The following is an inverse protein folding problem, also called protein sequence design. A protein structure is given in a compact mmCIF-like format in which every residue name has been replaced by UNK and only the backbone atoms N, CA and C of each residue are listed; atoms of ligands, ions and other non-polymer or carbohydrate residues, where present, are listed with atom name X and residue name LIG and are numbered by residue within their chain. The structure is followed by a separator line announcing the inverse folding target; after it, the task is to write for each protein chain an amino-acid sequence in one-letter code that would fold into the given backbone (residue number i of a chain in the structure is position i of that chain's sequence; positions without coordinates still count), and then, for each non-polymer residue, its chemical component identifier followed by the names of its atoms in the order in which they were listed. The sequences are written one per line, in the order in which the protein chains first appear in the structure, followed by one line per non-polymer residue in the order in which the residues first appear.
data_IF_290549003535
#
_entry.id   IF_290549003535
#
_cell.length_a   1.000
_cell.length_b   1.000
_cell.length_c   1.000
_cell.angle_alpha   90.00
_cell.angle_beta   90.00
_cell.angle_gamma   90.00
#
_symmetry.space_group_name_H-M   'P 1'
#
loop_
_entity.id
_entity.type
_entity.pdbx_description
1 polymer ?
#
# COMPACT_ATOMS: atom_id res chain seq x y z
N UNK A 1 -18.97 -10.69 -13.44
CA UNK A 1 -18.10 -9.41 -14.05
C UNK A 1 -16.78 -9.48 -14.76
N UNK A 2 -16.37 -8.74 -15.41
CA UNK A 2 -14.83 -8.81 -16.01
C UNK A 2 -13.98 -8.34 -14.77
N UNK A 3 -12.89 -8.68 -14.46
CA UNK A 3 -11.82 -8.54 -13.57
C UNK A 3 -10.82 -7.36 -14.27
N UNK A 4 -11.17 -6.17 -14.26
CA UNK A 4 -10.28 -4.68 -14.49
C UNK A 4 -8.76 -5.05 -14.24
N UNK A 5 -8.28 -5.94 -14.99
CA UNK A 5 -6.61 -5.51 -15.03
C UNK A 5 -6.03 -3.89 -15.65
N UNK A 6 -5.13 -3.60 -14.67
CA UNK A 6 -4.46 -2.32 -15.07
C UNK A 6 -3.37 -2.12 -15.58
N UNK A 7 -2.26 -2.09 -16.34
CA UNK A 7 -1.13 -2.02 -16.95
C UNK A 7 -0.03 -0.97 -16.33
N UNK A 8 0.52 -1.71 -16.14
CA UNK A 8 1.86 -0.27 -15.48
C UNK A 8 1.54 0.91 -15.80
N UNK A 9 1.54 1.40 -16.95
CA UNK A 9 1.23 2.38 -17.25
C UNK A 9 -0.09 3.31 -17.00
N UNK A 10 -0.95 2.25 -16.75
CA UNK A 10 -1.67 2.92 -15.79
C UNK A 10 -2.23 3.32 -14.25
N UNK A 11 -1.27 2.27 -13.65
CA UNK A 11 -0.92 2.48 -12.45
C UNK A 11 0.04 3.12 -11.63
N UNK A 12 0.75 3.84 -12.91
CA UNK A 12 1.43 5.06 -12.74
C UNK A 12 0.63 6.43 -12.98
N UNK A 13 -0.20 5.90 -13.33
CA UNK A 13 -0.68 7.57 -14.15
C UNK A 13 -1.76 7.86 -12.49
N UNK A 14 -2.46 6.66 -12.01
CA UNK A 14 -3.37 6.51 -10.60
C UNK A 14 -2.19 7.19 -9.87
N UNK A 15 -1.12 6.52 -9.65
CA UNK A 15 -0.22 7.02 -8.80
C UNK A 15 0.44 8.69 -8.94
N UNK A 16 0.30 8.90 -10.15
CA UNK A 16 0.68 10.46 -10.13
C UNK A 16 -0.79 11.20 -10.17
N UNK A 17 -1.88 10.75 -10.59
CA UNK A 17 -3.24 11.23 -10.01
C UNK A 17 -3.41 11.68 -8.39
N UNK A 18 -3.03 10.52 -7.39
CA UNK A 18 -3.06 10.95 -6.50
C UNK A 18 -1.94 11.82 -5.83
N UNK A 19 -0.53 11.46 -6.28
CA UNK A 19 0.16 12.44 -5.53
C UNK A 19 0.26 13.83 -5.96
N UNK A 20 -0.49 14.40 -7.34
CA UNK A 20 -0.62 15.59 -8.21
C UNK A 20 -1.58 16.30 -6.96
N UNK A 21 -2.90 15.56 -6.16
CA UNK A 21 -3.65 16.23 -5.61
C UNK A 21 -3.24 16.22 -4.25
N UNK A 22 -2.63 15.16 -3.91
CA UNK A 22 -1.98 14.93 -2.25
C UNK A 22 -1.23 16.77 -2.11
N UNK A 23 -1.65 17.32 -1.22
CA UNK A 23 -0.80 18.40 -1.10
C UNK A 23 -0.25 19.09 -2.34
N UNK A 24 -1.09 19.99 -2.99
CA UNK A 24 -1.05 20.44 -3.94
C UNK A 24 0.35 20.10 -5.10
N UNK A 25 0.19 18.52 -5.37
CA UNK A 25 1.51 17.89 -5.88
C UNK A 25 2.59 18.25 -5.70
N UNK A 26 2.92 18.27 -4.02
CA UNK A 26 4.57 18.84 -3.83
C UNK A 26 5.02 17.78 -3.87
N UNK A 27 4.83 16.44 -3.42
CA UNK A 27 5.29 15.08 -3.68
C UNK A 27 5.79 14.72 -5.26
N UNK A 28 5.18 15.02 -6.32
CA UNK A 28 4.98 15.14 -7.89
C UNK A 28 6.15 15.77 -8.41
N UNK A 29 6.02 17.00 -8.08
CA UNK A 29 6.69 18.78 -8.65
C UNK A 29 7.40 19.17 -8.29
N UNK A 30 7.73 19.00 -6.50
CA UNK A 30 8.41 19.60 -5.93
C UNK A 30 9.97 18.87 -6.11
N UNK A 31 10.47 19.37 -4.72
CA UNK A 31 12.13 18.78 -4.70
C UNK A 31 11.88 16.90 -4.07
N UNK A 32 12.92 16.14 -4.62
CA UNK A 32 12.66 14.88 -4.10
C UNK A 32 12.77 14.95 -2.89
N UNK A 33 11.84 14.08 -2.52
CA UNK A 33 11.28 13.69 -0.90
C UNK A 33 11.12 12.25 -0.28
N UNK A 34 10.92 11.75 0.59
CA UNK A 34 9.94 11.11 1.03
C UNK A 34 8.42 11.06 0.99
N UNK A 35 7.76 10.12 0.28
CA UNK A 35 6.60 10.02 0.38
C UNK A 35 5.95 9.80 2.09
N UNK A 36 4.79 10.60 2.57
CA UNK A 36 4.21 10.51 3.68
C UNK A 36 2.80 9.28 3.55
N UNK A 37 3.43 8.01 3.81
CA UNK A 37 2.95 7.21 3.20
C UNK A 37 1.36 6.73 4.23
N UNK A 38 2.01 6.79 5.81
CA UNK A 38 0.80 6.95 6.79
C UNK A 38 -0.23 7.82 6.71
N UNK A 39 0.51 9.37 6.68
CA UNK A 39 -0.48 10.56 6.33
C UNK A 39 -1.93 10.58 5.16
N UNK A 40 -0.66 10.05 3.93
CA UNK A 40 -1.58 9.63 2.94
C UNK A 40 -2.85 8.41 3.11
N UNK A 41 -2.74 7.96 3.95
CA UNK A 41 -3.42 6.86 4.28
C UNK A 41 -4.56 6.86 5.20
N UNK A 42 -4.27 7.97 6.53
CA UNK A 42 -5.13 8.44 7.08
C UNK A 42 -5.85 9.43 6.84
N UNK A 43 -5.00 9.95 6.11
CA UNK A 43 -5.36 11.31 6.08
C UNK A 43 -6.48 11.90 4.67
N UNK A 44 -5.88 11.05 3.13
CA UNK A 44 -6.44 11.89 2.45
C UNK A 44 -7.79 10.47 1.99
N UNK A 45 -7.15 9.07 2.34
CA UNK A 45 -8.14 7.90 1.99
C UNK A 45 -8.98 8.17 3.76
N UNK A 46 -8.56 8.65 4.78
CA UNK A 46 -9.92 8.58 5.75
C UNK A 46 -9.54 6.90 6.41
N UNK A 47 -8.40 6.10 6.17
CA UNK A 47 -8.38 4.70 6.53
C UNK A 47 -7.36 4.85 7.92
N UNK A 48 -7.49 3.69 8.67
CA UNK A 48 -6.75 3.40 9.82
C UNK A 48 -6.00 2.58 9.66
N UNK A 49 -4.58 2.80 10.51
CA UNK A 49 -3.77 1.70 10.36
C UNK A 49 -3.62 1.30 12.14
N UNK A 50 -3.90 0.67 11.96
CA UNK A 50 -3.44 -0.71 13.25
C UNK A 50 -2.34 -1.52 13.00
N UNK A 51 -1.50 -1.85 14.63
CA UNK A 51 -0.29 -2.87 14.74
C UNK A 51 -0.61 -3.83 15.41
N UNK A 52 -0.47 -5.11 14.90
CA UNK A 52 -0.81 -6.09 15.52
C UNK A 52 0.11 -7.29 14.74
N UNK A 53 -0.02 -8.41 15.95
CA UNK A 53 1.02 -9.50 15.50
C UNK A 53 0.56 -10.53 14.85
N UNK A 54 0.29 -10.55 13.19
CA UNK A 54 -0.53 -11.13 12.66
C UNK A 54 -0.62 -12.60 12.28
N UNK A 55 0.62 -13.14 12.46
CA UNK A 55 0.88 -14.70 12.57
C UNK A 55 2.02 -14.84 13.70
N UNK A 56 1.61 -16.22 14.00
CA UNK A 56 3.47 -16.06 14.88
C UNK A 56 4.48 -16.97 14.00
N UNK A 57 4.56 -17.07 12.35
CA UNK A 57 5.43 -17.33 11.80
C UNK A 57 5.79 -16.16 11.28
N UNK A 58 5.42 -14.58 11.32
CA UNK A 58 6.26 -13.32 10.58
C UNK A 58 5.98 -13.40 8.97
N UNK A 59 5.35 -14.43 8.32
CA UNK A 59 5.50 -14.59 7.05
C UNK A 59 3.79 -13.53 6.45
N UNK A 60 3.27 -13.23 6.89
CA UNK A 60 2.37 -12.05 6.57
C UNK A 60 2.26 -10.61 7.28
N UNK A 61 3.07 -9.60 6.42
CA UNK A 61 3.33 -8.43 6.98
C UNK A 61 2.14 -6.78 7.17
N UNK A 62 1.41 -7.62 6.23
CA UNK A 62 -0.20 -6.27 5.97
C UNK A 62 -1.31 -7.39 5.66
N UNK A 63 -2.37 -6.38 5.93
CA UNK A 63 -3.74 -7.25 5.49
C UNK A 63 -4.63 -5.94 5.41
N UNK A 64 -5.48 -5.37 4.65
CA UNK A 64 -6.42 -4.62 4.06
C UNK A 64 -7.72 -5.27 4.52
N UNK A 65 -8.33 -4.41 5.38
CA UNK A 65 -10.13 -4.77 5.77
C UNK A 65 -10.75 -4.28 5.29
N UNK A 66 -11.82 -4.80 4.15
CA UNK A 66 -12.61 -4.56 3.08
C UNK A 66 -13.97 -4.67 3.96
N UNK A 67 -14.39 -5.58 4.98
CA UNK A 67 -15.71 -5.63 5.30
C UNK A 67 -15.59 -5.97 6.47
N UNK A 68 -16.42 -5.73 7.27
CA UNK A 68 -16.58 -6.20 9.07
C UNK A 68 -16.44 -7.50 8.94
N UNK A 69 -15.19 -7.85 9.87
CA UNK A 69 -14.59 -9.46 10.05
C UNK A 69 -13.83 -9.60 11.28
N UNK A 70 -13.56 -10.88 11.42
CA UNK A 70 -12.78 -11.55 12.78
C UNK A 70 -11.34 -11.91 12.24
N UNK A 71 -10.37 -10.93 12.62
CA UNK A 71 -8.87 -11.63 12.14
C UNK A 71 -8.14 -12.22 13.47
N UNK A 72 -8.05 -13.43 13.12
CA UNK A 72 -6.87 -14.24 14.07
C UNK A 72 -5.85 -13.33 14.11
N UNK A 73 -4.95 -13.04 15.31
CA UNK A 73 -3.81 -12.38 15.83
C UNK A 73 -3.15 -13.39 16.60
N UNK A 74 -1.55 -13.17 16.79
CA UNK A 74 -0.82 -13.72 17.73
C UNK A 74 -0.68 -12.75 19.06
N UNK A 75 -1.56 -13.33 20.35
CA UNK A 75 -0.98 -13.02 21.16
C UNK A 75 0.32 -13.59 21.49
N UNK A 76 1.45 -12.77 21.80
CA UNK A 76 2.76 -12.98 22.26
C UNK A 76 2.91 -12.98 23.68
N UNK A 77 2.13 -12.24 24.84
CA UNK A 77 1.91 -12.89 26.19
C UNK A 77 1.61 -13.58 26.68
N UNK A 78 0.66 -14.71 25.98
CA UNK A 78 -0.09 -15.68 26.45
C UNK A 78 0.38 -16.55 25.12
N UNK A 79 0.78 -16.19 24.40
CA UNK A 79 1.82 -17.34 23.37
C UNK A 79 0.25 -18.22 22.57
N UNK A 80 -0.71 -17.45 22.49
CA UNK A 80 -1.75 -18.30 21.69
C UNK A 80 -2.34 -17.12 20.53
N UNK A 81 -2.83 -17.68 20.36
CA UNK A 81 -4.17 -16.97 18.86
C UNK A 81 -5.58 -16.05 19.97
N UNK A 82 -5.42 -14.88 19.72
CA UNK A 82 -6.87 -14.53 19.49
C UNK A 82 -7.78 -13.88 18.79
N UNK A 83 -8.65 -13.82 18.66
CA UNK A 83 -10.03 -13.06 17.50
C UNK A 83 -9.88 -11.52 17.92
N UNK A 84 -9.60 -10.31 17.20
CA UNK A 84 -10.12 -9.43 17.25
C UNK A 84 -11.31 -8.73 15.92
N UNK A 85 -12.08 -8.18 16.23
CA UNK A 85 -13.12 -7.50 15.56
C UNK A 85 -12.80 -6.41 14.65
N UNK A 86 -12.46 -6.48 13.62
CA UNK A 86 -11.95 -5.22 12.18
C UNK A 86 -13.34 -4.82 11.57
N UNK A 87 -13.04 -3.51 11.93
CA UNK A 87 -13.78 -3.06 10.99
C UNK A 87 -13.50 -2.56 9.19
N UNK A 88 -14.15 -2.67 8.27
CA UNK A 88 -13.97 -1.94 6.76
C UNK A 88 -13.40 -0.25 6.91
N UNK A 89 -11.98 -0.15 5.97
CA UNK A 89 -10.92 0.85 5.90
C UNK A 89 -9.74 0.91 7.15
N UNK A 90 -9.71 0.11 7.73
CA UNK A 90 -8.45 -0.68 8.41
C UNK A 90 -7.28 -1.63 8.05
N UNK A 91 -6.29 -0.82 7.95
CA UNK A 91 -4.57 -1.47 7.30
C UNK A 91 -4.02 -2.08 8.71
N UNK A 92 -4.19 -3.39 8.76
CA UNK A 92 -3.33 -4.25 9.92
C UNK A 92 -1.69 -4.18 9.16
N UNK A 93 -1.01 -4.01 10.05
CA UNK A 93 0.58 -4.13 9.79
C UNK A 93 1.34 -4.73 10.79
N UNK A 94 1.69 -5.78 10.23
CA UNK A 94 2.42 -6.59 11.62
C UNK A 94 3.63 -5.87 12.38
N UNK A 95 3.77 -5.74 13.38
CA UNK A 95 4.56 -5.26 14.48
C UNK A 95 6.08 -5.11 14.58
N UNK A 96 6.19 -6.42 13.73
CA UNK A 96 7.85 -6.57 13.57
C UNK A 96 8.49 -5.76 12.36
N UNK A 97 7.69 -4.81 11.74
CA UNK A 97 8.11 -3.96 10.95
C UNK A 97 8.71 -2.69 11.47
N UNK A 98 8.29 -2.33 12.75
CA UNK A 98 8.50 -1.10 13.85
C UNK A 98 9.65 -1.38 13.81
N UNK A 99 10.92 -2.24 13.22
CA UNK A 99 11.97 -2.13 14.05
C UNK A 99 12.60 -1.14 12.53
N UNK A 100 13.68 -0.17 13.14
CA UNK A 100 14.32 0.68 12.49
C UNK A 100 14.76 0.08 11.18
N UNK A 101 15.68 -1.45 11.18
CA UNK A 101 16.02 -1.78 10.26
C UNK A 101 15.02 -2.39 8.76
N UNK A 102 13.58 -2.59 9.41
CA UNK A 102 12.53 -2.99 8.80
C UNK A 102 11.47 -1.49 7.88
N UNK A 103 11.95 -0.12 8.22
CA UNK A 103 11.58 0.87 7.77
C UNK A 103 10.96 0.94 6.09
N UNK A 104 12.04 0.42 5.86
CA UNK A 104 11.97 0.29 3.97
C UNK A 104 11.07 -0.83 3.81
N UNK A 105 10.36 -1.75 4.10
CA UNK A 105 9.60 -2.70 4.46
C UNK A 105 8.15 -1.92 5.33
N UNK A 106 8.49 -1.92 6.56
CA UNK A 106 6.95 -1.00 6.66
C UNK A 106 6.58 -0.18 5.46
N UNK A 107 6.90 0.95 5.28
CA UNK A 107 7.23 1.74 4.26
C UNK A 107 5.89 0.97 3.13
N UNK A 108 6.89 0.36 2.16
CA UNK A 108 6.30 -0.92 1.30
C UNK A 108 4.85 -1.42 1.28
N UNK A 109 5.15 -1.68 3.28
CA UNK A 109 3.94 -3.07 3.06
C UNK A 109 2.70 -2.09 3.52
N UNK A 110 2.47 -0.46 3.79
CA UNK A 110 1.62 0.37 4.07
C UNK A 110 1.03 0.60 2.55
N UNK A 111 1.86 1.41 1.50
CA UNK A 111 1.70 1.25 -0.01
C UNK A 111 1.09 0.62 -0.50
N UNK A 112 2.05 -0.94 -0.62
CA UNK A 112 0.66 -2.42 -0.70
C UNK A 112 -0.70 -1.92 -0.41
N UNK A 113 -0.73 -2.23 0.92
CA UNK A 113 -1.82 -2.35 1.27
C UNK A 113 -2.97 -1.14 0.88
N UNK A 114 -2.31 -0.02 1.10
CA UNK A 114 -3.15 1.14 0.50
C UNK A 114 -3.37 0.68 -1.34
N UNK A 115 -2.70 0.38 -1.64
CA UNK A 115 -2.45 -0.21 -3.19
C UNK A 115 -3.92 -1.04 -3.71
N UNK A 116 -3.90 -2.36 -2.68
CA UNK A 116 -5.41 -2.94 -2.54
C UNK A 116 -6.40 -1.91 -2.24
N UNK A 117 -6.66 -1.26 -1.68
CA UNK A 117 -7.74 -0.11 -0.91
C UNK A 117 -8.09 0.29 -2.52
N UNK A 118 -7.13 0.98 -2.89
CA UNK A 118 -7.48 1.73 -4.03
C UNK A 118 -7.82 1.11 -5.47
N UNK A 119 -7.18 -0.49 -5.60
CA UNK A 119 -7.46 -0.52 -6.94
C UNK A 119 -8.39 -2.09 -7.00
N UNK A 120 -8.97 -2.76 -5.67
CA UNK A 120 -9.43 -3.67 -5.54
C UNK A 120 -11.18 -3.53 -4.31
N UNK A 121 -11.59 -2.43 -3.77
CA UNK A 121 -12.47 -2.23 -2.79
C UNK A 121 -13.89 -2.88 -3.75
N UNK A 122 -13.84 -2.07 -4.88
CA UNK A 122 -14.47 -2.25 -5.66
C UNK A 122 -15.36 -4.01 -6.01
N UNK A 123 -14.31 -4.32 -6.30
CA UNK A 123 -14.11 -6.17 -6.73
C UNK A 123 -15.08 -7.15 -5.09
N UNK A 124 -14.30 -6.23 -3.90
CA UNK A 124 -14.62 -6.76 -2.62
C UNK A 124 -16.07 -6.78 -2.66
N UNK A 125 -16.47 -5.10 -2.62
CA UNK A 125 -18.17 -4.77 -2.18
C UNK A 125 -19.00 -5.75 -3.40
N UNK A 126 -18.75 -6.24 -4.48
CA UNK A 126 -19.24 -7.24 -5.28
C UNK A 126 -19.55 -8.14 -4.73
N UNK A 127 -18.67 -8.59 -4.44
CA UNK A 127 -18.54 -10.18 -4.14
C UNK A 127 -19.35 -10.65 -2.93
N UNK A 128 -19.97 -11.32 -2.94
CA UNK A 128 -21.02 -12.18 -1.62
C UNK A 128 -20.04 -12.85 -1.17
N UNK A 129 -18.53 -12.96 -1.44
CA UNK A 129 -17.46 -14.03 -1.19
C UNK A 129 -16.66 -13.38 -0.02
N UNK A 130 -17.17 -13.62 1.09
CA UNK A 130 -15.66 -12.90 2.36
C UNK A 130 -14.45 -13.32 2.02
N UNK A 131 -13.90 -12.54 2.29
CA UNK A 131 -12.47 -12.34 2.25
C UNK A 131 -11.52 -13.67 2.19
N UNK A 132 -12.02 -14.83 1.95
CA UNK A 132 -11.75 -15.74 2.70
C UNK A 132 -11.18 -16.78 1.28
N UNK A 133 -11.30 -16.33 -0.42
CA UNK A 133 -11.06 -17.41 -0.90
C UNK A 133 -11.32 -16.32 -2.72
N UNK A 134 -9.93 -16.08 -2.95
CA UNK A 134 -9.42 -15.48 -3.93
C UNK A 134 -8.30 -16.59 -4.88
N UNK A 135 -9.29 -17.31 -5.79
CA UNK A 135 -8.52 -18.02 -6.21
C UNK A 135 -7.20 -17.96 -6.58
N UNK A 136 -5.91 -18.56 -6.54
CA UNK A 136 -4.49 -18.98 -6.65
C UNK A 136 -4.08 -17.63 -7.85
N UNK A 137 -4.82 -17.46 -9.10
CA UNK A 137 -4.38 -16.67 -10.34
C UNK A 137 -5.07 -15.23 -9.42
N UNK A 138 -6.42 -15.39 -9.39
CA UNK A 138 -6.88 -13.68 -9.13
C UNK A 138 -6.11 -13.13 -7.73
N UNK A 139 -5.55 -13.87 -7.42
CA UNK A 139 -4.45 -13.76 -6.29
C UNK A 139 -3.00 -12.74 -6.54
N UNK A 140 -2.54 -13.71 -8.19
CA UNK A 140 -1.41 -13.24 -8.47
C UNK A 140 -1.41 -12.14 -8.91
N UNK A 141 -2.69 -11.74 -9.70
CA UNK A 141 -2.39 -10.89 -10.53
C UNK A 141 -3.03 -9.06 -9.68
N UNK A 142 -3.85 -9.45 -8.35
CA UNK A 142 -4.21 -8.60 -7.66
C UNK A 142 -2.64 -7.95 -6.85
N UNK A 143 -2.45 -8.83 -6.50
CA UNK A 143 -1.02 -8.54 -5.53
C UNK A 143 0.28 -7.93 -6.56
N UNK A 144 0.38 -8.21 -7.71
CA UNK A 144 1.00 -7.65 -8.60
C UNK A 144 0.76 -6.33 -8.86
N UNK A 145 -0.45 -6.09 -8.90
CA UNK A 145 -0.94 -5.04 -9.11
C UNK A 145 -0.86 -3.65 -7.70
N UNK A 146 -1.14 -4.19 -7.04
CA UNK A 146 -0.89 -3.64 -5.45
C UNK A 146 0.80 -3.35 -5.48
N UNK A 147 1.59 -4.46 -5.54
CA UNK A 147 3.32 -4.31 -5.93
C UNK A 147 3.32 -2.85 -6.93
N UNK A 148 2.99 -3.15 -8.07
CA UNK A 148 2.98 -2.05 -9.29
C UNK A 148 3.12 -0.73 -8.26
N UNK A 149 1.40 -0.71 -7.66
CA UNK A 149 0.87 0.21 -7.68
C UNK A 149 1.76 1.25 -6.17
N UNK A 150 2.22 0.30 -5.50
CA UNK A 150 2.98 0.49 -4.36
C UNK A 150 4.33 0.97 -4.42
N UNK A 151 5.08 0.53 -5.95
CA UNK A 151 6.13 1.26 -6.29
C UNK A 151 6.28 2.34 -6.89
N UNK A 152 5.00 2.71 -7.87
CA UNK A 152 5.19 4.00 -8.61
C UNK A 152 4.20 4.91 -7.41
N UNK A 153 3.45 4.96 -6.26
CA UNK A 153 3.40 5.94 -5.05
C UNK A 153 4.77 6.25 -4.55
N UNK A 154 5.57 5.09 -3.84
CA UNK A 154 6.58 5.04 -3.40
C UNK A 154 7.86 6.05 -3.81
N UNK A 155 7.63 5.59 -5.70
CA UNK A 155 8.94 6.12 -6.17
C UNK A 155 8.61 7.00 -7.39
N UNK A 156 7.71 8.12 -7.34
CA UNK A 156 7.49 8.27 -8.68
C UNK A 156 8.56 8.61 -9.67
N UNK A 157 8.18 8.51 -11.00
CA UNK A 157 9.72 7.89 -11.87
C UNK A 157 9.99 10.20 -11.95
N UNK A 158 9.34 10.56 -12.05
CA UNK A 158 9.16 12.34 -12.11
C UNK A 158 10.79 12.38 -10.75
N UNK A 159 10.04 11.99 -9.82
CA UNK A 159 11.17 12.28 -8.55
C UNK A 159 12.68 11.38 -8.10
N UNK A 160 12.26 10.11 -8.96
CA UNK A 160 13.38 9.67 -9.34
C UNK A 160 14.31 9.95 -9.98
N UNK A 161 14.32 10.67 -11.47
CA UNK A 161 15.00 11.64 -12.31
C UNK A 161 15.54 12.59 -11.52
N UNK A 162 14.50 13.40 -11.01
CA UNK A 162 15.57 14.87 -9.83
C UNK A 162 16.52 13.79 -9.33
N UNK A 163 16.43 13.05 -8.42
CA UNK A 163 17.32 12.82 -7.54
C UNK A 163 18.52 12.16 -7.91
N UNK A 164 18.31 11.35 -9.04
CA UNK A 164 19.37 11.06 -9.72
C UNK A 164 20.21 12.01 -10.74
N UNK A 165 19.22 13.28 -10.85
CA UNK A 165 20.30 13.93 -11.57
C UNK A 165 20.56 14.77 -10.40
N UNK A 166 20.36 15.26 -9.44
CA UNK A 166 20.97 15.77 -8.71
C UNK A 166 22.31 14.92 -7.65
N UNK A 167 22.22 13.83 -7.75
CA UNK A 167 23.15 13.01 -7.11
C UNK A 167 24.58 12.90 -8.05
N UNK A 168 24.21 13.06 -9.53
CA UNK A 168 25.55 12.95 -10.66
C UNK A 168 26.03 14.35 -10.85
N UNK A 169 25.90 15.27 -10.44
CA UNK A 169 26.03 16.53 -10.77
C UNK A 169 25.66 17.02 -12.65
N UNK A 170 24.55 15.59 -13.25
CA UNK A 170 24.06 16.00 -14.17
C UNK A 170 22.51 17.90 -14.38
N UNK A 171 23.23 18.58 -14.89
CA UNK A 171 21.82 19.16 -14.98
C UNK A 171 21.22 18.81 -15.84
N UNK A 172 19.33 19.05 -15.53
CA UNK A 172 18.49 18.98 -16.40
C UNK A 172 18.60 19.81 -17.35
N UNK A 173 19.08 19.26 -18.90
CA UNK A 173 18.46 19.95 -19.93
C UNK A 173 16.64 19.33 -20.77
N UNK A 174 15.98 19.84 -20.47
CA UNK A 174 14.52 19.55 -20.92
C UNK A 174 15.17 20.11 -21.78
N UNK A 175 15.13 19.62 -22.68
CA UNK A 175 14.74 19.53 -24.22
C UNK A 175 13.47 19.17 -24.34
N UNK A 176 12.30 19.90 -24.70
CA UNK A 176 10.98 19.80 -25.34
C UNK A 176 11.14 19.91 -26.85
#
# INVERSE_FOLDING_TARGET
MNEMFYRQSALDCIANGLLKNYRNGMYLYGAPRSIPIEEIIEVEYKLTIEYVKLRKSGNVLGQTVFENCFVPVYDKENEQYTIIEVQPGTILIDEALLEEENMGRYRYTLAHELSHWILHHKIFDNSQESAAKTTTESNSKTEWQADALAASILMPKMQIKKAFFQCTDQTLTLKF
#
